data_IF_092865227470
#
_entry.id   IF_092865227470
#
_cell.length_a   1.000
_cell.length_b   1.000
_cell.length_c   1.000
_cell.angle_alpha   90.00
_cell.angle_beta   90.00
_cell.angle_gamma   90.00
#
_symmetry.space_group_name_H-M   'P 1'
#
loop_
_entity.id
_entity.type
_entity.pdbx_description
1 polymer ?
#
# COMPACT_ATOMS: atom_id res chain seq x y z
N UNK A 1 37.49 -28.54 -17.11
CA UNK A 1 38.18 -26.93 -16.72
C UNK A 1 38.03 -26.44 -18.48
N UNK A 2 37.98 -25.31 -19.30
CA UNK A 2 37.16 -24.05 -18.38
C UNK A 2 35.58 -24.07 -18.49
N UNK A 3 35.05 -23.96 -17.34
CA UNK A 3 34.94 -22.86 -16.53
C UNK A 3 34.66 -21.81 -17.26
N UNK A 4 33.47 -21.35 -17.14
CA UNK A 4 32.39 -19.81 -17.52
C UNK A 4 31.39 -19.71 -16.53
N UNK A 5 31.82 -19.10 -15.48
CA UNK A 5 31.05 -18.49 -14.12
C UNK A 5 30.72 -17.16 -14.74
N UNK A 6 29.58 -16.71 -14.30
CA UNK A 6 29.13 -15.54 -14.36
C UNK A 6 28.65 -15.08 -15.40
N UNK A 7 27.12 -14.64 -15.40
CA UNK A 7 26.82 -13.25 -15.06
C UNK A 7 25.12 -13.94 -14.38
N UNK A 8 24.75 -13.94 -13.11
CA UNK A 8 24.07 -13.37 -12.26
C UNK A 8 23.93 -11.92 -12.85
N UNK A 9 23.20 -11.39 -13.77
CA UNK A 9 22.33 -10.08 -14.23
C UNK A 9 20.90 -10.35 -13.44
N UNK A 10 21.55 -10.54 -11.69
CA UNK A 10 20.17 -9.45 -11.00
C UNK A 10 20.37 -7.98 -10.94
N UNK A 11 19.85 -7.78 -12.22
CA UNK A 11 19.60 -6.16 -11.76
C UNK A 11 19.25 -6.06 -10.47
N UNK A 12 19.81 -5.22 -9.48
CA UNK A 12 19.78 -4.95 -8.46
C UNK A 12 18.61 -3.58 -8.78
N UNK A 13 17.61 -3.86 -8.54
CA UNK A 13 16.89 -2.92 -7.91
C UNK A 13 15.72 -3.17 -6.96
N UNK A 14 16.46 -3.82 -5.60
CA UNK A 14 15.82 -4.11 -4.29
C UNK A 14 16.67 -2.64 -3.90
N UNK A 15 14.96 -1.85 -3.49
CA UNK A 15 15.25 -1.27 -2.24
C UNK A 15 14.94 -2.25 -1.67
N UNK A 16 16.10 -2.53 -0.46
CA UNK A 16 15.91 -3.74 0.68
C UNK A 16 14.80 -3.06 1.57
N UNK A 17 13.73 -3.86 1.12
CA UNK A 17 12.67 -3.61 2.35
C UNK A 17 12.87 -3.59 3.83
N UNK A 18 12.38 -2.54 5.00
CA UNK A 18 12.66 -2.20 6.16
C UNK A 18 12.79 -3.69 6.96
N UNK A 19 13.42 -3.99 7.74
CA UNK A 19 13.27 -5.46 8.62
C UNK A 19 11.76 -5.52 9.24
N UNK A 20 11.10 -4.37 10.13
CA UNK A 20 9.58 -4.31 10.05
C UNK A 20 9.08 -4.66 9.29
N UNK A 21 9.58 -4.18 7.83
CA UNK A 21 8.20 -3.82 6.37
C UNK A 21 8.31 -5.92 6.06
N UNK A 22 9.62 -6.23 6.08
CA UNK A 22 9.51 -8.07 6.26
C UNK A 22 8.53 -8.87 7.05
N UNK A 23 9.72 -8.54 8.19
CA UNK A 23 8.33 -9.00 9.09
C UNK A 23 7.19 -9.23 9.29
N UNK A 24 6.48 -7.71 8.67
CA UNK A 24 4.72 -7.35 9.00
C UNK A 24 3.93 -8.22 7.56
N UNK A 25 5.56 -8.57 6.41
CA UNK A 25 4.66 -9.23 5.04
C UNK A 25 5.06 -10.57 5.29
N UNK A 26 5.00 -10.84 6.08
CA UNK A 26 5.89 -12.68 6.20
C UNK A 26 4.83 -13.02 6.94
N UNK A 27 4.32 -12.43 7.80
CA UNK A 27 3.25 -12.84 8.92
C UNK A 27 2.16 -12.72 8.55
N UNK A 28 1.84 -11.81 7.12
CA UNK A 28 0.79 -11.25 6.48
C UNK A 28 0.20 -12.67 5.80
N UNK A 29 1.26 -12.71 4.92
CA UNK A 29 1.48 -13.92 3.68
C UNK A 29 0.82 -15.88 5.06
N UNK A 30 1.50 -15.86 5.51
CA UNK A 30 2.08 -17.00 6.86
C UNK A 30 0.09 -16.96 7.32
N UNK A 31 -0.42 -15.94 7.70
CA UNK A 31 -1.90 -15.96 7.68
C UNK A 31 -2.61 -15.99 7.26
N UNK A 32 -2.55 -15.61 5.42
CA UNK A 32 -3.14 -15.84 4.31
C UNK A 32 -3.95 -14.61 4.05
N UNK A 33 -3.62 -13.69 5.10
CA UNK A 33 -4.00 -11.96 5.14
C UNK A 33 -3.70 -10.98 4.18
N UNK A 34 -2.57 -11.31 3.36
CA UNK A 34 -2.25 -10.87 2.58
C UNK A 34 -2.83 -10.30 1.26
N UNK A 35 -2.85 -8.93 0.95
CA UNK A 35 -4.18 -8.61 -0.41
C UNK A 35 -3.70 -9.84 -1.33
N UNK A 36 -4.48 -10.11 -2.57
CA UNK A 36 -4.00 -11.63 -3.41
C UNK A 36 -3.47 -10.37 -4.48
N UNK A 37 -2.10 -10.85 -4.80
CA UNK A 37 -0.91 -10.45 -5.50
C UNK A 37 -0.51 -11.30 -6.79
N UNK A 38 -0.61 -11.40 -8.06
CA UNK A 38 -0.38 -12.20 -8.89
C UNK A 38 1.26 -12.48 -8.89
N UNK A 39 2.28 -11.85 -8.43
CA UNK A 39 3.40 -11.90 -8.30
C UNK A 39 4.20 -11.31 -9.72
N UNK A 40 3.14 -10.55 -10.77
CA UNK A 40 3.61 -9.82 -11.83
C UNK A 40 4.63 -8.34 -11.59
N UNK A 41 6.27 -8.61 -12.11
CA UNK A 41 6.56 -7.71 -11.89
C UNK A 41 6.97 -6.53 -13.43
N UNK A 42 5.41 -5.69 -12.88
CA UNK A 42 6.17 -4.44 -13.56
C UNK A 42 6.84 -2.83 -13.10
N UNK A 43 7.68 -2.56 -14.02
CA UNK A 43 8.34 -1.12 -13.31
C UNK A 43 6.98 -0.15 -13.39
N UNK A 44 7.32 0.67 -12.18
CA UNK A 44 6.31 1.90 -12.14
C UNK A 44 5.78 2.54 -13.25
N UNK A 45 6.57 2.70 -14.40
CA UNK A 45 6.47 3.48 -15.79
C UNK A 45 5.61 2.15 -16.76
N UNK A 46 6.03 1.46 -16.89
CA UNK A 46 5.25 0.06 -17.13
C UNK A 46 3.62 0.07 -16.70
N UNK A 47 3.65 0.26 -15.34
CA UNK A 47 2.20 0.52 -14.97
C UNK A 47 1.35 1.37 -15.68
N UNK A 48 2.41 2.60 -15.60
CA UNK A 48 1.36 4.04 -15.63
C UNK A 48 0.88 4.03 -17.02
N UNK A 49 1.85 3.55 -18.30
CA UNK A 49 1.63 3.56 -19.64
C UNK A 49 0.18 2.68 -19.40
N UNK A 50 0.31 1.90 -19.26
CA UNK A 50 -0.73 0.52 -19.17
C UNK A 50 -2.03 0.86 -19.03
N UNK A 51 -1.86 1.50 -17.81
CA UNK A 51 -3.07 2.03 -17.07
C UNK A 51 -3.77 3.55 -17.93
N UNK A 52 -2.90 4.31 -18.25
CA UNK A 52 -3.05 5.11 -18.98
C UNK A 52 -3.55 5.41 -19.98
N UNK A 53 -3.15 4.29 -21.26
CA UNK A 53 -3.78 3.98 -22.36
C UNK A 53 -5.22 3.28 -22.16
N UNK A 54 -5.43 1.93 -20.65
CA UNK A 54 -6.38 1.55 -20.62
C UNK A 54 -7.71 2.30 -20.29
N UNK A 55 -7.11 3.89 -19.33
CA UNK A 55 -8.27 4.53 -19.25
C UNK A 55 -8.79 5.37 -20.01
N UNK A 56 -7.56 5.59 -21.33
CA UNK A 56 -8.04 6.42 -22.56
C UNK A 56 -9.09 5.45 -23.15
N UNK A 57 -8.70 4.26 -23.29
CA UNK A 57 -10.06 3.06 -23.94
C UNK A 57 -11.13 3.42 -23.07
N UNK A 58 -11.01 3.59 -21.73
CA UNK A 58 -12.14 3.68 -21.18
C UNK A 58 -13.05 4.79 -21.27
N UNK A 59 -12.68 6.24 -20.94
CA UNK A 59 -12.73 7.35 -21.48
C UNK A 59 -13.90 7.27 -22.90
N UNK A 60 -13.28 7.01 -23.88
CA UNK A 60 -13.79 6.81 -25.40
C UNK A 60 -15.06 5.89 -25.33
N UNK A 61 -15.04 5.06 -25.04
CA UNK A 61 -16.19 4.00 -24.83
C UNK A 61 -17.27 4.39 -23.71
N UNK A 62 -16.95 5.51 -22.85
CA UNK A 62 -18.21 6.18 -22.09
C UNK A 62 -19.00 6.94 -23.19
N UNK A 63 -18.05 7.48 -24.80
CA UNK A 63 -18.67 8.52 -25.44
C UNK A 63 -17.91 10.19 -25.08
N UNK A 64 -17.48 10.30 -24.07
CA UNK A 64 -16.51 11.34 -23.81
C UNK A 64 -15.37 12.03 -24.22
N UNK A 65 -15.63 13.07 -25.09
CA UNK A 65 -14.54 14.04 -26.07
C UNK A 65 -12.92 14.39 -25.28
N UNK A 66 -12.38 13.80 -25.30
CA UNK A 66 -10.72 13.84 -24.80
C UNK A 66 -10.31 14.83 -25.65
N UNK A 67 -10.68 15.74 -26.31
CA UNK A 67 -10.43 16.72 -27.06
C UNK A 67 -11.11 17.74 -26.14
N UNK A 68 -12.01 18.12 -25.09
CA UNK A 68 -12.50 18.97 -24.06
C UNK A 68 -11.03 18.96 -23.37
N UNK A 69 -10.41 20.34 -22.64
CA UNK A 69 -9.45 20.94 -21.82
C UNK A 69 -9.70 20.05 -20.53
N UNK A 70 -10.77 20.24 -20.04
CA UNK A 70 -11.12 19.50 -18.63
C UNK A 70 -10.70 17.57 -18.77
N UNK A 71 -11.38 17.27 -19.96
CA UNK A 71 -10.88 15.90 -19.65
C UNK A 71 -9.68 15.09 -20.32
N UNK A 72 -8.70 16.11 -21.51
CA UNK A 72 -7.74 15.41 -22.14
C UNK A 72 -6.81 14.46 -21.33
N UNK A 73 -6.18 15.32 -19.85
CA UNK A 73 -5.50 15.11 -18.57
C UNK A 73 -6.28 13.61 -18.06
N UNK A 74 -7.72 12.74 -18.32
CA UNK A 74 -7.69 12.47 -16.93
C UNK A 74 -7.59 10.98 -17.38
N UNK A 75 -7.31 10.14 -18.37
CA UNK A 75 -6.54 9.05 -18.44
C UNK A 75 -5.25 9.30 -17.71
N UNK A 76 -4.33 10.37 -17.56
CA UNK A 76 -3.15 10.59 -16.84
C UNK A 76 -3.42 10.69 -15.44
N UNK A 77 -4.27 11.11 -14.78
CA UNK A 77 -4.67 11.48 -13.42
C UNK A 77 -4.93 10.30 -12.60
N UNK A 78 -5.99 9.46 -13.47
CA UNK A 78 -6.20 8.63 -12.96
C UNK A 78 -4.77 7.37 -12.98
N UNK A 79 -3.90 7.12 -13.81
CA UNK A 79 -2.83 6.58 -14.20
C UNK A 79 -2.20 6.32 -12.73
N UNK A 80 -1.76 8.02 -12.66
CA UNK A 80 -1.21 8.68 -11.76
C UNK A 80 -1.32 8.24 -10.29
N UNK A 81 -2.90 8.70 -10.20
CA UNK A 81 -3.45 8.35 -9.04
C UNK A 81 -3.32 6.96 -8.29
N UNK A 82 -3.69 5.80 -9.43
CA UNK A 82 -3.59 4.52 -9.03
C UNK A 82 -1.56 3.67 -9.05
N UNK A 83 -1.09 4.25 -9.62
CA UNK A 83 0.08 3.91 -9.03
C UNK A 83 1.18 4.61 -8.15
N UNK A 84 0.55 6.09 -7.40
CA UNK A 84 1.36 6.54 -7.34
C UNK A 84 0.65 7.03 -5.25
N UNK A 85 -0.55 6.92 -5.59
CA UNK A 85 -1.20 7.10 -4.71
C UNK A 85 -2.24 6.35 -3.65
N UNK A 86 -3.22 6.19 -4.29
CA UNK A 86 -4.29 5.27 -3.43
C UNK A 86 -4.26 3.79 -3.52
N UNK A 87 -2.59 3.39 -4.11
CA UNK A 87 -2.62 1.91 -4.15
C UNK A 87 -1.17 1.85 -3.39
N UNK A 88 -0.42 2.98 -3.02
CA UNK A 88 0.72 3.24 -2.75
C UNK A 88 1.22 1.84 -1.42
N UNK A 89 0.33 1.61 -0.69
CA UNK A 89 0.60 0.58 0.26
C UNK A 89 0.72 -0.90 -0.10
N UNK A 90 0.50 -1.53 -1.93
CA UNK A 90 0.71 -2.33 -2.78
C UNK A 90 2.52 -2.49 -2.21
N UNK A 91 3.21 -1.27 -2.52
CA UNK A 91 4.46 -1.53 -2.24
C UNK A 91 5.06 -1.45 -0.84
N UNK A 92 5.64 -2.50 -0.55
CA UNK A 92 6.11 -2.36 0.96
C UNK A 92 7.57 -1.51 1.20
N UNK A 93 7.94 -0.87 -0.12
CA UNK A 93 9.03 0.24 -0.08
C UNK A 93 8.26 0.96 0.78
N UNK A 94 6.96 1.99 0.64
CA UNK A 94 6.51 2.64 1.34
C UNK A 94 5.89 2.44 2.53
N UNK A 95 6.19 0.92 3.49
CA UNK A 95 5.90 1.18 4.65
C UNK A 95 6.83 2.13 5.73
N UNK A 96 5.74 2.46 6.66
CA UNK A 96 6.08 3.63 7.66
C UNK A 96 7.38 3.21 8.37
N UNK A 97 8.49 4.10 8.64
CA UNK A 97 9.38 3.38 9.11
C UNK A 97 8.71 3.40 10.73
N UNK A 98 9.30 2.85 11.29
CA UNK A 98 8.58 2.45 13.27
C UNK A 98 9.64 2.93 13.88
N UNK A 99 8.82 3.69 14.79
CA UNK A 99 9.65 4.19 16.05
C UNK A 99 8.82 3.42 17.39
N UNK A 100 9.74 2.83 18.44
CA UNK A 100 9.07 2.33 19.61
C UNK A 100 10.45 2.53 20.72
N UNK A 101 10.08 2.78 21.80
CA UNK A 101 10.47 3.44 23.16
C UNK A 101 9.92 2.25 24.16
N UNK A 102 11.42 2.08 25.03
CA UNK A 102 10.96 0.97 26.23
C UNK A 102 9.86 1.75 27.32
N UNK A 103 9.26 0.42 27.37
CA UNK A 103 8.43 0.82 28.55
C UNK A 103 8.67 0.83 29.93
N UNK A 104 9.54 1.65 30.24
CA UNK A 104 10.08 2.55 31.30
C UNK A 104 9.18 2.78 32.38
N UNK A 105 8.04 2.73 31.92
CA UNK A 105 6.73 3.76 33.19
C UNK A 105 5.98 2.28 33.52
N UNK A 106 6.59 1.22 33.04
CA UNK A 106 5.55 -0.16 33.29
C UNK A 106 4.17 -0.02 32.79
N UNK A 107 3.68 0.48 31.56
CA UNK A 107 2.25 1.11 31.62
C UNK A 107 1.52 -0.52 31.57
N UNK A 108 1.17 -0.61 31.97
CA UNK A 108 -0.28 -2.00 31.83
C UNK A 108 -1.53 -1.82 31.46
N UNK A 109 -2.01 -0.91 31.04
CA UNK A 109 -3.39 -0.11 30.60
C UNK A 109 -2.93 0.14 29.52
N UNK A 110 -4.66 0.50 29.15
CA UNK A 110 -4.43 0.12 27.31
C UNK A 110 -3.96 1.80 27.07
N UNK A 111 -3.61 1.72 25.93
CA UNK A 111 -3.58 2.94 24.70
C UNK A 111 -4.34 2.49 23.85
N UNK A 112 -5.19 3.90 23.79
CA UNK A 112 -6.08 3.73 22.57
C UNK A 112 -6.21 5.34 21.64
N UNK A 113 -5.70 4.93 20.25
CA UNK A 113 -5.91 6.16 19.69
C UNK A 113 -7.69 5.96 18.71
N UNK A 114 -8.09 7.28 18.77
CA UNK A 114 -9.62 7.27 18.40
C UNK A 114 -9.34 7.59 17.27
N UNK A 115 -10.67 7.70 16.27
CA UNK A 115 -11.08 8.37 15.01
C UNK A 115 -9.82 8.39 14.42
N UNK A 116 -9.09 7.45 13.47
CA UNK A 116 -8.05 7.60 13.14
C UNK A 116 -8.89 7.35 11.14
N UNK A 117 -8.39 8.33 10.42
CA UNK A 117 -8.90 8.58 9.27
C UNK A 117 -8.78 7.23 8.15
N UNK A 118 -9.20 6.99 8.03
CA UNK A 118 -9.56 5.72 7.01
C UNK A 118 -9.93 5.80 5.60
N UNK A 119 -9.03 6.52 4.66
CA UNK A 119 -9.34 6.24 3.15
C UNK A 119 -8.93 5.23 2.32
N UNK A 120 -9.88 4.44 1.64
CA UNK A 120 -9.24 3.31 0.86
C UNK A 120 -10.46 3.42 0.13
N UNK A 121 -10.75 1.91 -0.85
CA UNK A 121 -10.82 1.99 -2.59
C UNK A 121 -11.31 0.42 -2.11
N UNK A 122 -12.63 0.51 -2.24
CA UNK A 122 -13.42 -0.98 -2.35
C UNK A 122 -13.02 -1.84 -3.53
N UNK A 123 -12.06 -3.33 -3.48
CA UNK A 123 -11.62 -4.07 -4.65
C UNK A 123 -12.82 -4.30 -5.29
N UNK A 124 -13.93 -4.15 -4.61
CA UNK A 124 -15.34 -4.87 -6.08
C UNK A 124 -15.46 -3.78 -6.96
N UNK A 125 -14.95 -2.93 -6.83
CA UNK A 125 -15.76 -1.03 -7.47
C UNK A 125 -15.06 -0.25 -7.84
N UNK A 126 -13.54 -0.49 -7.22
CA UNK A 126 -12.86 0.71 -6.65
C UNK A 126 -13.61 1.97 -6.74
N UNK A 127 -14.07 2.23 -5.89
CA UNK A 127 -14.49 3.24 -5.15
C UNK A 127 -14.34 3.34 -4.03
N UNK A 128 -14.56 4.38 -3.59
CA UNK A 128 -14.23 5.63 -2.36
C UNK A 128 -14.47 4.64 -1.04
N UNK A 129 -14.09 4.13 0.33
CA UNK A 129 -14.08 3.96 1.33
C UNK A 129 -13.53 5.23 2.48
N UNK A 130 -15.32 5.23 2.96
CA UNK A 130 -14.39 6.81 4.03
C UNK A 130 -14.89 6.04 5.09
N UNK A 131 -14.22 6.25 6.24
CA UNK A 131 -14.38 5.86 7.58
C UNK A 131 -13.27 6.01 8.65
N UNK A 132 -12.82 5.57 10.16
CA UNK A 132 -12.74 6.18 10.92
C UNK A 132 -12.59 4.61 11.81
N UNK A 133 -10.89 4.37 11.85
CA UNK A 133 -10.27 3.20 12.78
C UNK A 133 -10.25 4.20 14.24
N UNK A 134 -10.58 3.02 14.95
CA UNK A 134 -9.90 2.57 16.81
C UNK A 134 -9.11 1.84 16.56
N UNK A 135 -7.88 2.32 17.39
CA UNK A 135 -6.48 1.44 17.63
C UNK A 135 -6.45 1.32 18.81
N UNK A 136 -6.69 0.63 19.81
CA UNK A 136 -6.13 -0.33 21.04
C UNK A 136 -5.18 -0.94 21.31
N UNK A 137 -3.80 -1.09 22.10
CA UNK A 137 -3.06 -2.22 22.00
C UNK A 137 -2.89 -1.77 23.98
N UNK A 138 -2.45 -2.98 24.59
CA UNK A 138 -1.84 -2.83 25.55
C UNK A 138 -0.38 -3.09 25.33
N UNK A 139 0.03 -2.37 25.85
CA UNK A 139 2.12 -2.05 25.77
C UNK A 139 2.44 -3.60 26.89
N UNK A 140 3.36 -4.24 25.66
CA UNK A 140 4.47 -5.12 26.42
C UNK A 140 5.77 -4.30 27.04
N UNK A 141 7.19 -4.95 26.66
CA UNK A 141 8.34 -4.00 26.89
C UNK A 141 8.38 -2.70 26.20
N UNK A 142 7.62 -2.56 25.00
CA UNK A 142 7.97 -1.45 24.28
C UNK A 142 6.33 -0.46 23.88
N UNK A 143 6.37 0.50 23.44
CA UNK A 143 5.41 1.34 23.58
C UNK A 143 6.08 1.80 21.80
N UNK A 144 4.75 2.11 20.82
CA UNK A 144 5.06 2.82 19.86
C UNK A 144 4.64 3.96 19.88
N UNK A 145 5.59 4.65 18.98
CA UNK A 145 5.26 6.21 18.55
C UNK A 145 3.77 6.09 18.06
N UNK A 146 2.98 7.11 18.42
CA UNK A 146 1.00 7.28 18.64
C UNK A 146 1.39 7.71 16.90
N UNK A 147 1.91 8.63 16.25
CA UNK A 147 2.00 8.79 14.64
C UNK A 147 2.00 7.44 13.77
N UNK A 148 2.53 6.93 14.09
CA UNK A 148 3.26 5.33 13.68
C UNK A 148 1.75 4.36 13.60
N UNK A 149 0.75 4.33 14.20
CA UNK A 149 0.09 3.42 14.46
C UNK A 149 -1.21 4.65 13.36
N UNK A 150 -1.19 5.41 13.57
CA UNK A 150 -2.32 6.58 11.73
C UNK A 150 -1.22 5.80 10.42
N UNK A 151 0.10 5.95 10.53
CA UNK A 151 0.62 5.62 9.24
C UNK A 151 0.38 4.17 8.76
N UNK A 152 0.15 2.92 9.83
CA UNK A 152 0.15 1.94 8.99
C UNK A 152 -1.07 1.24 8.96
N UNK A 153 -2.48 2.39 9.61
CA UNK A 153 -3.93 1.85 9.08
C UNK A 153 -3.71 2.40 7.92
N UNK A 154 -3.15 3.97 7.44
CA UNK A 154 -3.18 4.30 6.15
C UNK A 154 -2.28 3.53 5.70
N UNK A 155 -1.01 3.12 5.36
CA UNK A 155 -0.61 2.17 4.42
C UNK A 155 -1.92 1.16 4.31
N UNK A 156 -2.07 0.25 4.76
CA UNK A 156 -2.73 -0.55 4.28
C UNK A 156 -4.53 -0.09 3.99
N UNK A 157 -4.55 1.09 4.31
CA UNK A 157 -6.26 1.63 3.64
C UNK A 157 -5.33 1.91 2.21
N UNK A 158 -4.45 2.26 1.67
CA UNK A 158 -4.15 2.48 0.48
C UNK A 158 -3.89 1.22 -0.34
N UNK A 159 -5.26 0.32 -0.90
CA UNK A 159 -4.72 -0.86 -1.09
C UNK A 159 -6.67 -0.92 -2.31
N UNK A 160 -6.58 -1.49 -3.08
CA UNK A 160 -7.88 -2.44 -3.17
C UNK A 160 -8.38 -2.89 -2.11
N UNK A 161 -9.75 -2.83 -1.18
CA UNK A 161 -9.35 -3.83 0.31
C UNK A 161 -11.20 -4.31 0.09
N UNK A 162 -11.15 -5.11 0.83
CA UNK A 162 -12.35 -5.88 1.83
C UNK A 162 -12.40 -4.80 3.35
N UNK A 163 -13.29 -4.23 3.47
CA UNK A 163 -12.91 -3.87 4.78
C UNK A 163 -12.77 -4.80 6.26
N UNK A 164 -13.62 -6.07 5.92
CA UNK A 164 -12.98 -7.46 7.31
C UNK A 164 -11.38 -7.89 6.76
N UNK A 165 -11.08 -7.90 5.57
CA UNK A 165 -9.49 -8.17 5.85
C UNK A 165 -8.78 -6.87 6.48
N UNK A 166 -9.29 -5.94 5.67
CA UNK A 166 -7.97 -4.69 6.13
C UNK A 166 -8.20 -4.35 7.95
N UNK A 167 -9.65 -4.82 8.42
CA UNK A 167 -9.14 -5.13 9.93
C UNK A 167 -8.17 -6.17 10.59
N UNK A 168 -7.99 -7.10 10.15
CA UNK A 168 -6.84 -8.28 10.54
C UNK A 168 -5.70 -7.54 10.79
#
# INVERSE_FOLDING_TARGET
MPSTAIAENKVAFHCRLSNEAQMVRNALIEKGLETPLSGQQLTRDEKYSRIKDAMTDVVSALGLDLTDDSLEETPHRIAKMYVDEIFSGLDYGEFPKISLIDNKMATEEMVKVKAVKVISTCEHHFVTIDGLADVAYLPGDKIIGLSKINRIVKFFAQRPQVQERLTQ
#
